data_IF_574158938413
#
_entry.id   IF_574158938413
#
_cell.length_a   1.000
_cell.length_b   1.000
_cell.length_c   1.000
_cell.angle_alpha   90.00
_cell.angle_beta   90.00
_cell.angle_gamma   90.00
#
_symmetry.space_group_name_H-M   'P 1'
#
loop_
_entity.id
_entity.type
_entity.pdbx_description
1 polymer ?
#
# COMPACT_ATOMS: atom_id res chain seq x y z
N UNK A 1 0.58 15.36 -0.26
CA UNK A 1 1.63 15.54 -0.72
C UNK A 1 1.96 15.11 -2.20
N UNK A 2 1.33 16.10 -3.32
CA UNK A 2 1.63 15.59 -4.63
C UNK A 2 1.80 17.80 -5.38
N UNK A 3 3.23 17.10 -5.90
CA UNK A 3 4.27 18.35 -6.56
C UNK A 3 2.88 18.90 -8.12
N UNK A 4 1.71 19.02 -8.04
CA UNK A 4 1.10 19.91 -9.12
C UNK A 4 2.19 20.89 -10.16
N UNK A 5 2.04 19.70 -11.65
CA UNK A 5 2.77 20.14 -12.49
C UNK A 5 2.17 20.82 -13.78
N UNK A 6 1.65 22.07 -13.42
CA UNK A 6 0.63 22.31 -14.82
C UNK A 6 1.68 22.28 -15.98
N UNK A 7 1.40 21.44 -16.66
CA UNK A 7 1.54 21.43 -18.40
C UNK A 7 0.42 22.07 -18.68
N UNK A 8 0.41 22.72 -20.02
CA UNK A 8 -0.16 23.49 -20.89
C UNK A 8 -1.70 23.16 -21.22
N UNK A 9 -2.69 22.96 -20.84
CA UNK A 9 -4.04 23.08 -21.59
C UNK A 9 -4.62 21.62 -20.93
N UNK A 10 -4.01 20.81 -20.59
CA UNK A 10 -4.80 19.57 -19.84
C UNK A 10 -5.19 19.11 -18.59
N UNK A 11 -6.14 19.12 -17.66
CA UNK A 11 -5.89 18.80 -16.45
C UNK A 11 -4.93 17.35 -16.23
N UNK A 12 -3.93 17.44 -15.54
CA UNK A 12 -3.29 16.25 -15.06
C UNK A 12 -4.45 15.41 -14.83
N UNK A 13 -4.72 13.93 -14.99
CA UNK A 13 -5.24 13.48 -15.04
C UNK A 13 -4.41 12.00 -13.65
N UNK A 14 -3.23 12.62 -13.17
CA UNK A 14 -2.41 11.42 -12.81
C UNK A 14 -1.17 12.50 -11.62
N UNK A 15 -0.95 12.17 -10.43
CA UNK A 15 -0.02 12.68 -9.69
C UNK A 15 0.83 11.44 -9.79
N UNK A 16 1.73 12.41 -8.90
CA UNK A 16 3.42 11.50 -8.28
C UNK A 16 3.58 11.45 -6.59
N UNK A 17 3.51 10.24 -6.31
CA UNK A 17 4.41 9.65 -5.35
C UNK A 17 5.43 10.97 -4.57
N UNK A 18 5.90 10.70 -3.43
CA UNK A 18 6.89 11.19 -3.16
C UNK A 18 8.11 10.10 -3.42
N UNK A 19 9.35 10.16 -3.13
CA UNK A 19 10.41 8.95 -3.78
C UNK A 19 10.20 8.04 -2.27
N UNK A 20 10.09 7.15 -2.64
CA UNK A 20 9.97 5.75 -1.56
C UNK A 20 11.25 4.72 -1.62
N UNK A 21 11.12 4.15 -0.21
CA UNK A 21 12.55 3.82 0.15
C UNK A 21 12.89 2.85 1.03
N UNK A 22 12.18 1.45 0.96
CA UNK A 22 11.82 0.65 2.09
C UNK A 22 12.66 -0.35 2.34
N UNK A 23 14.26 -1.06 1.23
CA UNK A 23 15.11 -1.69 1.61
C UNK A 23 16.28 -1.25 1.37
N UNK A 24 17.10 -1.55 2.54
CA UNK A 24 18.61 -1.37 2.37
C UNK A 24 19.34 -2.36 1.65
N UNK A 25 20.24 -2.53 0.28
CA UNK A 25 20.78 -3.34 0.36
C UNK A 25 21.34 -4.47 1.11
N UNK A 26 20.91 -5.01 1.58
CA UNK A 26 21.92 -6.21 2.73
C UNK A 26 22.53 -7.49 2.25
N UNK A 27 22.60 -7.26 0.84
CA UNK A 27 23.12 -8.41 0.49
C UNK A 27 22.79 -9.58 -0.09
N UNK A 28 21.31 -9.59 -0.11
CA UNK A 28 20.26 -10.47 -0.40
C UNK A 28 19.72 -9.57 -2.46
N UNK A 29 20.18 -8.43 -2.22
CA UNK A 29 19.14 -7.51 -3.11
C UNK A 29 18.78 -6.20 -2.48
N UNK A 30 17.78 -5.56 -3.34
CA UNK A 30 17.38 -4.55 -3.13
C UNK A 30 15.75 -4.32 -3.65
N UNK A 31 14.94 -4.30 -2.82
CA UNK A 31 13.49 -4.59 -2.97
C UNK A 31 12.61 -3.73 -2.51
N UNK A 32 12.09 -2.68 -3.37
CA UNK A 32 10.96 -1.76 -3.74
C UNK A 32 9.79 -2.11 -3.96
N UNK A 33 8.86 -3.80 -3.99
CA UNK A 33 7.63 -3.78 -4.22
C UNK A 33 6.54 -2.92 -3.68
N UNK A 34 5.91 -3.51 -4.69
CA UNK A 34 4.47 -2.39 -4.46
C UNK A 34 3.85 -2.99 -3.22
N UNK A 35 3.65 -4.12 -3.11
CA UNK A 35 3.02 -5.04 -1.88
C UNK A 35 3.69 -4.33 -0.72
N UNK A 36 4.71 -4.37 -0.36
CA UNK A 36 5.30 -4.04 0.84
C UNK A 36 5.27 -2.52 1.24
N UNK A 37 5.61 -1.86 -0.11
CA UNK A 37 5.17 -0.13 0.09
C UNK A 37 4.03 0.19 0.26
N UNK A 38 2.86 -0.52 -0.03
CA UNK A 38 1.74 -0.15 0.40
C UNK A 38 1.06 -0.47 1.52
N UNK A 39 1.96 -1.33 2.56
CA UNK A 39 1.93 -1.92 3.73
C UNK A 39 2.75 -0.39 4.20
N UNK A 40 4.13 -0.12 4.11
CA UNK A 40 4.36 0.73 4.51
C UNK A 40 4.06 2.17 4.93
N UNK A 41 3.81 2.57 3.65
CA UNK A 41 3.53 4.03 3.00
C UNK A 41 1.53 3.97 2.44
N UNK A 42 1.20 3.83 3.86
CA UNK A 42 -0.71 3.71 3.74
C UNK A 42 -0.98 5.01 2.73
N UNK A 43 -1.98 4.86 1.92
CA UNK A 43 -1.75 5.87 1.40
C UNK A 43 -1.04 7.12 0.31
N UNK A 44 0.18 6.56 0.34
CA UNK A 44 1.36 7.33 -0.65
C UNK A 44 1.30 6.93 -1.70
N UNK A 45 0.71 5.68 -1.81
CA UNK A 45 0.69 4.62 -2.86
C UNK A 45 -0.30 3.82 -3.05
N UNK A 46 -0.79 4.52 -4.50
CA UNK A 46 -1.82 3.59 -4.91
C UNK A 46 -2.07 2.06 -5.31
N UNK A 47 -2.62 1.74 -5.53
CA UNK A 47 -3.10 -0.01 -4.77
C UNK A 47 -2.72 -0.53 -6.65
N UNK A 48 -2.77 0.42 -7.65
CA UNK A 48 -2.73 0.25 -9.57
C UNK A 48 -1.64 1.61 -9.75
N UNK A 49 -0.83 1.56 -9.68
CA UNK A 49 0.35 2.64 -10.62
C UNK A 49 0.27 2.27 -12.33
N UNK A 50 0.56 3.38 -12.30
CA UNK A 50 0.46 3.77 -13.98
C UNK A 50 1.88 3.65 -14.57
N UNK A 51 2.86 4.17 -13.46
CA UNK A 51 3.75 4.38 -13.78
C UNK A 51 5.35 3.78 -12.68
N UNK A 52 5.98 3.44 -12.87
CA UNK A 52 7.17 3.41 -11.76
C UNK A 52 8.64 4.25 -12.39
N UNK A 53 9.25 5.10 -11.47
CA UNK A 53 10.30 5.73 -11.89
C UNK A 53 11.57 5.22 -10.40
N UNK A 54 12.87 4.84 -11.13
CA UNK A 54 13.40 4.06 -10.51
C UNK A 54 14.94 4.98 -10.30
N UNK A 55 15.32 5.66 -9.12
CA UNK A 55 16.76 5.90 -9.07
C UNK A 55 17.30 5.25 -7.90
N UNK A 56 19.05 5.72 -8.18
CA UNK A 56 19.83 5.26 -6.54
C UNK A 56 19.54 6.57 -5.86
N UNK A 57 19.27 6.28 -4.06
CA UNK A 57 19.72 7.16 -3.44
C UNK A 57 20.41 8.67 -3.68
N UNK A 58 21.69 8.50 -4.49
CA UNK A 58 22.11 9.37 -5.07
C UNK A 58 22.00 10.04 -6.32
N UNK A 59 20.32 9.76 -6.75
CA UNK A 59 20.04 9.88 -7.83
C UNK A 59 19.86 9.54 -9.18
N UNK A 60 20.90 8.67 -9.36
CA UNK A 60 20.72 7.95 -10.88
C UNK A 60 19.92 7.37 -11.28
N UNK A 61 19.68 7.74 -12.12
CA UNK A 61 18.90 6.92 -12.71
C UNK A 61 18.43 5.18 -13.13
N UNK A 62 17.95 4.75 -12.62
CA UNK A 62 18.15 2.82 -12.97
C UNK A 62 17.60 2.72 -14.31
N UNK A 63 17.95 2.67 -15.43
CA UNK A 63 18.09 2.87 -16.91
C UNK A 63 18.23 1.28 -17.02
N UNK A 64 16.71 0.00 -17.39
CA UNK A 64 16.91 -0.88 -17.95
C UNK A 64 17.58 -0.50 -19.51
N UNK A 65 19.09 -2.02 -19.30
CA UNK A 65 19.09 -3.04 -19.53
C UNK A 65 20.18 -3.48 -18.99
N UNK A 66 19.64 -5.08 -18.27
CA UNK A 66 21.21 -5.42 -17.30
C UNK A 66 20.34 -6.21 -16.43
N UNK A 67 20.97 -7.69 -16.13
CA UNK A 67 20.48 -9.37 -16.09
C UNK A 67 20.47 -8.63 -14.20
N UNK A 68 20.39 -7.92 -13.80
CA UNK A 68 20.36 -7.45 -12.20
C UNK A 68 18.87 -7.15 -11.49
N UNK A 69 18.29 -6.09 -12.68
CA UNK A 69 16.63 -6.06 -12.72
C UNK A 69 15.80 -7.47 -12.46
N UNK A 70 14.90 -8.31 -11.55
CA UNK A 70 14.03 -9.03 -11.82
C UNK A 70 12.96 -8.61 -12.02
N UNK A 71 12.88 -7.26 -11.63
CA UNK A 71 11.60 -6.73 -11.30
C UNK A 71 11.84 -5.39 -11.13
N UNK A 72 10.78 -4.84 -12.47
CA UNK A 72 10.78 -3.10 -12.77
C UNK A 72 9.20 -2.84 -13.44
N UNK A 73 8.25 -3.03 -12.64
CA UNK A 73 7.27 -2.97 -13.28
C UNK A 73 6.16 -2.08 -12.80
N UNK A 74 5.23 -1.08 -12.47
CA UNK A 74 4.59 -0.41 -11.57
C UNK A 74 3.61 -1.44 -11.32
N UNK A 75 3.26 -1.94 -11.36
CA UNK A 75 2.19 -3.46 -10.54
C UNK A 75 2.75 -4.35 -9.49
N UNK A 76 4.22 -4.15 -9.77
CA UNK A 76 5.16 -5.16 -8.48
C UNK A 76 5.78 -4.76 -7.67
N UNK A 77 6.34 -3.74 -8.63
CA UNK A 77 7.35 -2.41 -7.62
C UNK A 77 8.73 -2.63 -8.80
N UNK A 78 9.92 -2.60 -7.58
CA UNK A 78 11.35 -2.70 -7.99
C UNK A 78 12.21 -3.75 -7.48
N UNK A 79 12.74 -4.66 -7.86
CA UNK A 79 13.76 -5.60 -7.45
C UNK A 79 15.01 -5.88 -8.37
N UNK A 80 16.06 -5.78 -7.06
CA UNK A 80 17.38 -5.83 -7.76
C UNK A 80 18.20 -7.09 -6.90
N UNK A 81 18.10 -8.30 -7.92
CA UNK A 81 19.16 -9.37 -7.16
C UNK A 81 20.31 -9.77 -8.04
N UNK A 82 20.94 -10.67 -6.96
CA UNK A 82 22.04 -11.58 -8.15
C UNK A 82 23.56 -10.55 -8.52
N UNK A 83 23.71 -9.30 -7.68
CA UNK A 83 24.66 -8.58 -8.00
C UNK A 83 25.27 -7.84 -6.82
N UNK A 84 25.67 -6.51 -7.00
CA UNK A 84 26.22 -5.48 -5.96
C UNK A 84 25.35 -4.26 -6.49
N UNK A 85 23.85 -4.69 -5.81
CA UNK A 85 22.80 -3.64 -6.19
C UNK A 85 23.38 -2.21 -5.26
N UNK A 86 23.09 -1.40 -5.86
CA UNK A 86 22.85 -0.38 -5.16
C UNK A 86 21.56 -0.12 -4.15
N UNK A 87 21.77 0.80 -3.33
CA UNK A 87 20.21 1.82 -2.83
C UNK A 87 19.44 2.04 -3.55
N UNK A 88 18.34 1.63 -3.77
CA UNK A 88 17.53 2.17 -4.95
C UNK A 88 16.16 2.83 -4.08
N UNK A 89 15.27 3.97 -4.57
CA UNK A 89 14.42 4.30 -4.40
C UNK A 89 13.51 4.46 -5.61
N UNK A 90 12.00 4.55 -5.70
CA UNK A 90 10.90 4.51 -6.61
C UNK A 90 9.98 5.35 -6.14
N UNK A 91 9.84 6.28 -7.28
CA UNK A 91 8.29 6.45 -7.42
C UNK A 91 7.10 6.46 -8.16
N UNK A 92 6.44 6.45 -7.97
CA UNK A 92 4.82 5.79 -8.59
C UNK A 92 4.05 7.38 -9.28
N UNK A 93 3.84 7.11 -9.98
CA UNK A 93 2.52 7.71 -11.09
C UNK A 93 1.22 7.17 -10.78
N UNK A 94 0.16 7.98 -10.32
CA UNK A 94 -1.33 7.39 -9.73
C UNK A 94 -1.99 8.28 -9.97
N UNK A 95 -3.26 7.52 -10.21
CA UNK A 95 -4.80 8.35 -11.16
C UNK A 95 -4.65 9.24 -9.64
N UNK A 96 -4.84 10.52 -10.23
CA UNK A 96 -5.66 11.65 -9.57
C UNK A 96 -6.54 11.65 -8.40
N UNK A 97 -7.53 10.88 -8.73
CA UNK A 97 -8.06 10.31 -7.79
C UNK A 97 -7.80 10.10 -6.91
N UNK A 98 -6.80 9.08 -6.71
CA UNK A 98 -6.21 8.61 -5.87
C UNK A 98 -5.43 9.83 -4.78
N UNK A 99 -4.85 10.87 -5.44
CA UNK A 99 -4.02 12.10 -4.27
C UNK A 99 -4.72 13.18 -3.97
N UNK A 100 -6.09 13.14 -4.48
CA UNK A 100 -7.11 14.54 -3.69
C UNK A 100 -8.20 13.72 -3.31
N UNK A 101 -8.46 12.63 -3.19
CA UNK A 101 -9.20 11.59 -2.41
C UNK A 101 -9.30 12.18 -0.49
N UNK A 102 -10.73 13.23 -0.48
CA UNK A 102 -11.07 13.09 0.88
C UNK A 102 -11.97 12.45 1.38
N UNK A 103 -12.44 11.48 0.49
CA UNK A 103 -13.65 10.68 1.05
C UNK A 103 -13.21 9.42 1.61
N UNK A 104 -13.14 9.44 3.27
CA UNK A 104 -12.47 8.51 3.79
C UNK A 104 -13.43 7.59 4.63
N UNK A 105 -13.48 6.49 4.79
CA UNK A 105 -14.97 6.09 5.52
C UNK A 105 -14.61 6.27 7.21
N UNK A 106 -15.04 6.27 8.33
CA UNK A 106 -14.94 5.34 9.76
C UNK A 106 -14.19 4.22 9.55
N UNK A 107 -13.34 3.93 10.66
CA UNK A 107 -12.50 2.69 11.26
C UNK A 107 -13.67 1.46 11.55
N UNK A 108 -13.50 0.30 11.10
CA UNK A 108 -13.94 -0.86 11.37
C UNK A 108 -13.10 -1.94 11.79
N UNK A 109 -13.82 -2.88 12.74
CA UNK A 109 -13.10 -3.41 13.60
C UNK A 109 -14.17 -4.75 13.71
N UNK A 110 -14.22 -5.68 13.31
CA UNK A 110 -15.05 -6.74 13.04
C UNK A 110 -14.42 -8.11 13.46
N UNK A 111 -13.60 -8.50 13.81
CA UNK A 111 -13.06 -9.70 14.01
C UNK A 111 -12.07 -9.36 14.99
N UNK A 112 -11.63 -10.28 15.79
CA UNK A 112 -10.59 -10.03 17.07
C UNK A 112 -9.65 -11.41 17.16
N UNK A 113 -8.46 -11.52 17.04
CA UNK A 113 -7.33 -12.32 17.16
C UNK A 113 -6.90 -13.38 17.87
N UNK A 114 -8.19 -13.22 19.11
CA UNK A 114 -8.00 -13.67 19.80
C UNK A 114 -9.54 -15.14 19.74
N UNK A 115 -10.73 -14.96 19.41
CA UNK A 115 -11.72 -15.57 18.77
C UNK A 115 -11.70 -17.05 17.61
N UNK A 116 -10.83 -16.77 16.61
CA UNK A 116 -10.65 -17.92 15.76
C UNK A 116 -9.45 -18.01 15.73
N UNK A 117 -8.11 -17.44 15.93
CA UNK A 117 -6.93 -17.99 15.49
C UNK A 117 -6.24 -16.79 14.62
N UNK A 118 -6.77 -15.63 14.26
CA UNK A 118 -6.69 -14.91 13.25
C UNK A 118 -7.37 -13.51 13.92
N UNK A 119 -6.85 -12.32 13.20
CA UNK A 119 -7.46 -11.16 12.96
C UNK A 119 -7.62 -10.42 11.50
N UNK A 120 -8.70 -10.48 11.07
CA UNK A 120 -9.31 -10.21 9.94
C UNK A 120 -10.45 -9.33 8.95
N UNK A 121 -10.33 -8.13 8.94
CA UNK A 121 -11.31 -7.15 8.29
C UNK A 121 -11.49 -6.79 6.65
N UNK A 122 -12.18 -8.13 6.32
CA UNK A 122 -12.19 -8.62 4.72
C UNK A 122 -13.76 -7.58 4.44
N UNK A 123 -12.95 -7.05 3.43
CA UNK A 123 -13.84 -6.13 2.74
C UNK A 123 -15.44 -6.61 2.43
N UNK A 124 -15.66 -7.98 2.29
CA UNK A 124 -17.13 -8.29 2.01
C UNK A 124 -17.80 -8.83 3.12
N UNK A 125 -17.61 -9.16 4.18
CA UNK A 125 -17.57 -8.96 5.65
C UNK A 125 -17.96 -7.34 5.73
N UNK A 126 -17.61 -6.49 5.78
CA UNK A 126 -17.38 -5.31 6.16
C UNK A 126 -18.96 -5.04 5.44
N UNK A 127 -18.56 -5.19 3.95
CA UNK A 127 -19.64 -4.22 3.08
C UNK A 127 -21.49 -4.98 3.33
N UNK A 128 -21.31 -6.11 4.09
CA UNK A 128 -22.48 -6.76 4.33
C UNK A 128 -22.66 -6.28 5.76
N UNK A 129 -21.93 -6.09 6.79
CA UNK A 129 -22.16 -5.69 8.45
C UNK A 129 -22.57 -4.40 7.91
N UNK A 130 -21.96 -3.36 7.39
CA UNK A 130 -22.51 -1.96 7.23
C UNK A 130 -22.74 -1.80 5.71
N UNK A 131 -23.60 -1.75 5.14
CA UNK A 131 -24.49 -1.98 4.11
C UNK A 131 -24.36 0.19 3.88
N UNK A 132 -23.60 0.53 3.26
CA UNK A 132 -23.56 1.75 2.54
C UNK A 132 -22.50 2.92 3.34
N UNK A 133 -21.87 2.28 4.36
CA UNK A 133 -21.14 2.60 4.75
C UNK A 133 -19.59 3.03 4.33
N UNK A 134 -19.19 1.66 3.22
CA UNK A 134 -17.95 1.35 2.26
C UNK A 134 -18.33 1.37 1.36
N UNK A 135 -17.62 2.13 0.17
CA UNK A 135 -17.68 1.95 -1.59
C UNK A 135 -17.46 0.44 -1.99
N UNK A 136 -18.00 -0.01 -2.78
CA UNK A 136 -17.94 -1.30 -3.12
C UNK A 136 -16.61 -1.47 -3.90
N UNK A 137 -15.94 -0.42 -4.06
CA UNK A 137 -14.12 -0.57 -5.21
C UNK A 137 -13.25 1.00 -4.14
N UNK A 138 -12.99 0.36 -2.87
CA UNK A 138 -12.07 0.99 -2.66
C UNK A 138 -10.70 1.32 -3.07
N UNK A 139 -10.54 2.82 -3.64
CA UNK A 139 -9.08 3.20 -3.55
C UNK A 139 -7.92 3.40 -3.21
N UNK A 140 -8.03 3.45 -1.23
CA UNK A 140 -7.01 3.19 -0.60
C UNK A 140 -7.58 2.04 0.70
N UNK A 141 -6.63 1.49 1.46
CA UNK A 141 -6.94 0.87 3.02
C UNK A 141 -5.94 1.38 3.69
N UNK A 142 -6.30 1.84 4.98
CA UNK A 142 -5.05 2.19 6.45
C UNK A 142 -5.69 1.24 6.84
N UNK A 143 -4.53 0.29 7.83
CA UNK A 143 -4.79 -0.60 8.94
C UNK A 143 -3.84 -0.15 10.26
N UNK A 144 -4.70 -0.28 11.49
CA UNK A 144 -3.87 -0.19 12.54
C UNK A 144 -4.05 -0.86 13.72
N UNK A 145 -3.50 -0.79 14.61
CA UNK A 145 -4.13 -1.57 15.83
C UNK A 145 -5.35 -0.77 16.59
N UNK A 146 -6.23 -1.70 17.31
CA UNK A 146 -6.86 -0.28 18.06
C UNK A 146 -6.57 0.50 18.75
N UNK A 147 -5.15 0.26 19.64
CA UNK A 147 -4.33 0.77 21.04
C UNK A 147 -3.74 1.77 19.85
N UNK A 148 -4.14 2.00 18.26
CA UNK A 148 -3.51 3.13 17.54
C UNK A 148 -2.23 3.18 17.19
N UNK A 149 -1.18 2.02 16.93
CA UNK A 149 -0.25 2.09 16.63
C UNK A 149 -0.43 1.28 14.90
N UNK A 150 0.08 1.77 13.53
CA UNK A 150 0.52 1.79 12.59
C UNK A 150 0.65 0.60 12.17
N UNK A 151 -0.18 -0.37 11.83
CA UNK A 151 0.31 -1.85 11.03
C UNK A 151 1.69 -2.17 10.69
N UNK A 152 2.17 -1.42 9.99
CA UNK A 152 3.61 -1.68 9.61
C UNK A 152 4.62 -1.37 10.37
N UNK A 153 3.97 -1.27 11.58
CA UNK A 153 4.99 -0.82 13.13
C UNK A 153 5.15 -1.93 13.84
N UNK A 154 4.24 -3.09 13.48
CA UNK A 154 3.68 -4.20 14.72
C UNK A 154 4.39 -5.15 14.42
N UNK A 155 5.00 -5.06 13.19
CA UNK A 155 5.86 -6.26 13.22
C UNK A 155 5.47 -7.61 12.49
N UNK A 156 3.86 -7.21 12.59
CA UNK A 156 2.96 -8.68 12.00
C UNK A 156 3.23 -8.95 10.50
N UNK A 157 3.38 -10.05 10.18
CA UNK A 157 2.56 -10.69 8.49
C UNK A 157 1.43 -10.83 8.50
N UNK A 158 1.04 -10.12 7.92
CA UNK A 158 -0.41 -9.54 6.90
C UNK A 158 -0.48 -10.92 6.12
N UNK A 159 -1.63 -11.75 5.85
CA UNK A 159 -1.67 -12.48 4.63
C UNK A 159 -2.38 -11.55 3.66
N UNK A 160 -3.28 -10.66 4.48
CA UNK A 160 -4.36 -10.12 3.54
C UNK A 160 -3.49 -8.33 3.99
N UNK A 161 -3.61 -7.46 2.58
CA UNK A 161 -3.68 -6.15 2.80
C UNK A 161 -3.32 -5.35 1.72
N UNK A 162 -4.58 -5.20 1.30
CA UNK A 162 -5.32 -4.50 -0.11
C UNK A 162 -6.73 -4.28 -0.29
N UNK A 163 -6.80 -3.14 -1.43
CA UNK A 163 -8.28 -2.62 -1.55
C UNK A 163 -9.40 -3.70 -2.17
N UNK A 164 -8.72 -4.63 -2.40
CA UNK A 164 -9.64 -6.10 -2.81
C UNK A 164 -10.20 -6.63 -2.04
N UNK A 165 -9.37 -7.24 -1.16
CA UNK A 165 -10.14 -8.72 0.31
C UNK A 165 -9.85 -7.76 1.48
N UNK A 166 -9.43 -6.35 1.69
CA UNK A 166 -9.34 -5.74 3.37
C UNK A 166 -7.98 -6.54 4.01
N UNK A 167 -7.75 -6.40 4.98
CA UNK A 167 -6.86 -6.87 5.80
C UNK A 167 -7.27 -8.46 7.04
N UNK A 168 -6.06 -9.24 7.02
CA UNK A 168 -5.94 -9.94 7.61
C UNK A 168 -4.77 -10.14 8.17
N UNK A 169 -4.68 -10.91 9.04
CA UNK A 169 -3.27 -11.28 9.99
C UNK A 169 -3.96 -12.69 10.50
N UNK A 170 -2.85 -13.82 10.50
CA UNK A 170 -3.42 -15.08 10.82
C UNK A 170 -2.86 -15.30 11.74
N UNK A 171 -2.51 -16.20 13.19
CA UNK A 171 -1.59 -16.27 14.14
C UNK A 171 -0.83 -17.70 13.67
N UNK A 172 -1.35 -18.49 12.59
CA UNK A 172 -0.62 -19.50 12.26
C UNK A 172 0.56 -19.13 11.31
N UNK A 173 0.98 -17.99 10.50
CA UNK A 173 1.46 -17.23 10.00
C UNK A 173 2.57 -16.08 10.52
N UNK A 174 2.01 -16.13 12.20
CA UNK A 174 3.60 -15.32 12.83
C UNK A 174 4.55 -16.24 13.27
N UNK A 175 5.68 -15.58 13.30
CA UNK A 175 6.76 -15.72 13.48
C UNK A 175 6.83 -16.64 15.17
N UNK A 176 7.77 -17.55 15.72
CA UNK A 176 7.43 -17.73 17.16
C UNK A 176 6.09 -18.12 17.84
N UNK A 177 5.32 -18.84 16.71
CA UNK A 177 3.48 -18.72 17.61
C UNK A 177 3.17 -17.56 18.09
N UNK A 178 3.49 -16.71 17.54
CA UNK A 178 2.71 -15.01 17.98
C UNK A 178 0.96 -14.99 17.86
N UNK A 179 0.61 -14.19 18.42
CA UNK A 179 -0.90 -13.79 17.97
C UNK A 179 -0.86 -12.80 17.29
N UNK A 180 -1.43 -12.45 16.75
CA UNK A 180 -1.59 -11.18 15.84
C UNK A 180 -2.06 -9.89 16.79
N UNK A 181 -1.66 -9.11 16.43
CA UNK A 181 -2.13 -7.46 17.19
C UNK A 181 -3.37 -7.41 16.80
N UNK A 182 -5.02 -6.62 17.28
CA UNK A 182 -5.78 -6.68 17.16
C UNK A 182 -6.07 -5.26 16.70
N UNK A 183 -6.80 -5.64 15.40
CA UNK A 183 -6.87 -4.19 14.23
C UNK A 183 -8.27 -3.54 13.74
N UNK A 184 -8.23 -2.73 13.38
CA UNK A 184 -8.87 -2.05 12.27
C UNK A 184 -8.59 -1.56 11.39
N UNK A 185 -9.71 -0.99 10.07
CA UNK A 185 -9.66 -0.74 8.81
C UNK A 185 -9.93 0.40 8.49
N UNK A 186 -9.63 1.26 7.87
CA UNK A 186 -10.64 1.97 7.02
C UNK A 186 -10.05 2.53 5.62
N UNK A 187 -11.46 2.94 4.38
CA UNK A 187 -10.81 2.85 3.49
C UNK A 187 -11.56 4.02 2.75
N UNK A 188 -10.42 4.68 1.60
CA UNK A 188 -10.40 5.79 0.81
C UNK A 188 -11.63 5.45 -0.43
N UNK A 189 -12.56 6.31 -0.72
CA UNK A 189 -13.46 5.99 -1.51
C UNK A 189 -12.50 6.43 -2.75
N UNK A 190 -14.01 6.87 -3.98
CA UNK A 190 -13.87 7.71 -4.86
C UNK A 190 -14.52 8.71 -4.35
N UNK A 191 -14.28 10.24 -4.88
CA UNK A 191 -15.07 11.24 -4.54
C UNK A 191 -16.97 11.06 -4.47
N UNK A 192 -17.45 10.83 -5.74
CA UNK A 192 -18.72 10.31 -6.17
C UNK A 192 -19.20 9.79 -4.78
N UNK A 193 -18.45 8.35 -4.44
CA UNK A 193 -19.38 7.79 -2.99
C UNK A 193 -19.51 9.05 -1.88
N UNK A 194 -18.77 9.91 -1.32
CA UNK A 194 -19.02 10.63 -0.51
C UNK A 194 -20.28 11.98 -1.18
N UNK A 195 -19.82 12.35 -2.12
CA UNK A 195 -20.70 13.31 -2.66
C UNK A 195 -22.39 12.79 -3.27
N UNK A 196 -22.78 11.69 -2.66
CA UNK A 196 -23.88 11.44 -2.94
C UNK A 196 -24.82 11.31 -1.46
N UNK A 197 -24.50 12.31 -0.90
CA UNK A 197 -25.23 12.80 0.16
C UNK A 197 -26.29 14.23 -0.13
#
# INVERSE_FOLDING_TARGET
FCADYKVLGFPLLECRTPWLDRDDPSGVGDYETLSLLLIRYPLQVCPKPIAIEVTTISGTPALPPGNIFVVYDPLQGFECKNGACEDYRVRFTCPLSFCNTTCVTMWFDSDDPKTNGSDSELLSNLLTMYPGEICTNPIGIEAKTVSGQEAYKTGDIFLVYNTVSGFACVNAGQTGGGVCDDYKVRFSCPETFCSSE
#
